data_IF_601131507418
#
_entry.id   IF_601131507418
#
_cell.length_a   1.000
_cell.length_b   1.000
_cell.length_c   1.000
_cell.angle_alpha   90.00
_cell.angle_beta   90.00
_cell.angle_gamma   90.00
#
_symmetry.space_group_name_H-M   'P 1'
#
loop_
_entity.id
_entity.type
_entity.pdbx_description
1 polymer ?
#
# COMPACT_ATOMS: atom_id res chain seq x y z
N UNK A 1 24.44 37.46 -26.91
CA UNK A 1 23.82 35.87 -26.64
C UNK A 1 22.74 36.08 -26.38
N UNK A 2 22.37 35.14 -27.17
CA UNK A 2 20.84 35.17 -26.79
C UNK A 2 20.31 33.89 -26.73
N UNK A 3 19.68 33.77 -24.93
CA UNK A 3 19.24 32.72 -24.68
C UNK A 3 18.22 31.58 -25.12
N UNK A 4 18.11 30.91 -26.06
CA UNK A 4 17.30 30.08 -26.65
C UNK A 4 16.68 29.34 -25.32
N UNK A 5 14.93 29.62 -25.40
CA UNK A 5 13.87 28.53 -25.08
C UNK A 5 14.10 27.35 -25.68
N UNK A 6 14.89 26.30 -25.26
CA UNK A 6 14.07 24.92 -25.59
C UNK A 6 12.65 24.33 -24.82
N UNK A 7 11.87 25.08 -25.55
CA UNK A 7 10.31 24.35 -25.69
C UNK A 7 10.44 22.49 -26.11
N UNK A 8 10.54 21.76 -24.83
CA UNK A 8 10.13 20.46 -25.60
C UNK A 8 9.27 20.19 -25.90
N UNK A 9 8.66 20.52 -27.22
CA UNK A 9 7.41 19.66 -27.67
C UNK A 9 7.22 18.73 -27.38
N UNK A 10 6.20 18.00 -26.42
CA UNK A 10 5.84 16.71 -26.20
C UNK A 10 5.23 16.15 -27.67
N UNK A 11 5.38 15.14 -28.58
CA UNK A 11 4.82 15.17 -29.49
C UNK A 11 3.27 14.35 -28.92
N UNK A 12 2.24 15.33 -29.43
CA UNK A 12 1.33 15.19 -29.34
C UNK A 12 0.78 13.19 -30.31
N UNK A 13 0.50 12.35 -29.45
CA UNK A 13 0.35 11.23 -30.00
C UNK A 13 -0.95 10.78 -30.54
N UNK A 14 -1.94 11.21 -31.53
CA UNK A 14 -3.19 11.06 -32.17
C UNK A 14 -4.25 10.09 -30.48
N UNK A 15 -3.39 9.38 -29.71
CA UNK A 15 -3.72 8.83 -28.98
C UNK A 15 -4.12 9.70 -27.75
N UNK A 16 -3.54 10.64 -27.26
CA UNK A 16 -3.84 11.40 -26.50
C UNK A 16 -4.95 12.55 -27.11
N UNK A 17 -4.80 12.92 -28.51
CA UNK A 17 -5.84 13.29 -28.62
C UNK A 17 -7.21 12.56 -28.59
N UNK A 18 -7.32 11.37 -29.01
CA UNK A 18 -8.47 10.26 -29.17
C UNK A 18 -8.58 10.35 -27.84
N UNK A 19 -7.53 10.15 -26.62
CA UNK A 19 -8.40 9.92 -25.32
C UNK A 19 -8.82 11.60 -24.35
N UNK A 20 -8.46 12.44 -24.74
CA UNK A 20 -9.18 14.00 -24.60
C UNK A 20 -10.61 14.19 -25.40
N UNK A 21 -10.21 13.60 -26.45
CA UNK A 21 -11.68 13.35 -27.29
C UNK A 21 -12.87 12.58 -26.45
N UNK A 22 -12.56 11.72 -25.77
CA UNK A 22 -13.61 11.17 -25.01
C UNK A 22 -14.32 12.04 -24.14
N UNK A 23 -13.12 12.98 -23.39
CA UNK A 23 -13.18 13.83 -22.09
C UNK A 23 -13.82 15.08 -22.64
N UNK A 24 -14.95 15.23 -22.28
CA UNK A 24 -16.03 16.77 -22.98
C UNK A 24 -15.27 17.66 -22.01
N UNK A 25 -14.71 18.44 -23.24
CA UNK A 25 -14.41 20.13 -22.81
C UNK A 25 -12.97 20.42 -22.63
N UNK A 26 -12.17 21.32 -23.13
CA UNK A 26 -11.48 22.71 -23.54
C UNK A 26 -11.55 23.90 -24.17
N UNK A 27 -11.64 24.86 -23.94
CA UNK A 27 -10.20 25.15 -23.48
C UNK A 27 -10.53 26.76 -22.48
N UNK A 28 -10.29 27.26 -21.75
CA UNK A 28 -9.20 28.22 -21.23
C UNK A 28 -10.67 29.55 -20.60
N UNK A 29 -10.71 30.05 -19.47
CA UNK A 29 -10.83 31.50 -19.18
C UNK A 29 -12.31 31.45 -17.70
N UNK A 30 -11.34 31.40 -16.80
CA UNK A 30 -12.16 31.11 -15.17
C UNK A 30 -13.36 31.82 -15.28
N UNK A 31 -14.45 31.05 -14.03
CA UNK A 31 -15.41 31.23 -13.42
C UNK A 31 -16.67 30.49 -14.64
N UNK A 32 -17.49 29.76 -13.60
CA UNK A 32 -19.21 28.99 -13.79
C UNK A 32 -18.79 27.96 -14.55
N UNK A 33 -17.27 27.15 -14.50
CA UNK A 33 -17.70 25.98 -15.18
C UNK A 33 -18.19 25.09 -15.19
N UNK A 34 -19.18 24.10 -15.85
CA UNK A 34 -20.18 22.80 -15.45
C UNK A 34 -18.85 21.73 -15.49
N UNK A 35 -19.41 21.28 -14.09
CA UNK A 35 -18.41 19.33 -13.90
C UNK A 35 -18.01 18.74 -15.65
N UNK A 36 -16.72 18.72 -15.54
CA UNK A 36 -16.51 17.89 -16.88
C UNK A 36 -16.36 16.12 -16.47
N UNK A 37 -17.30 15.47 -16.87
CA UNK A 37 -17.39 13.94 -16.83
C UNK A 37 -16.21 12.96 -17.67
N UNK A 38 -15.88 12.33 -17.21
CA UNK A 38 -15.29 10.94 -17.79
C UNK A 38 -15.56 10.65 -19.20
N UNK A 39 -17.32 10.20 -18.75
CA UNK A 39 -17.97 9.54 -19.42
C UNK A 39 -19.32 10.37 -19.56
N UNK A 40 -19.90 10.83 -20.89
CA UNK A 40 -20.82 11.50 -21.07
C UNK A 40 -22.15 10.54 -21.37
N UNK A 41 -22.08 9.34 -21.35
CA UNK A 41 -23.29 8.58 -20.80
C UNK A 41 -23.80 8.06 -19.68
N UNK A 42 -22.55 8.20 -18.90
CA UNK A 42 -23.02 7.72 -17.27
C UNK A 42 -23.80 8.30 -17.12
N UNK A 43 -24.82 7.48 -16.66
CA UNK A 43 -26.05 6.98 -15.66
C UNK A 43 -25.80 6.59 -14.38
N UNK A 44 -24.90 6.22 -14.16
CA UNK A 44 -24.77 6.15 -12.80
C UNK A 44 -24.37 7.09 -11.81
N UNK A 45 -25.42 6.81 -10.80
CA UNK A 45 -25.78 7.83 -9.61
C UNK A 45 -25.79 6.96 -8.35
N UNK A 46 -25.00 8.12 -7.34
CA UNK A 46 -24.88 7.74 -6.10
C UNK A 46 -26.03 8.40 -4.94
N UNK A 47 -27.14 8.42 -4.34
CA UNK A 47 -27.80 9.13 -3.76
C UNK A 47 -26.95 10.40 -3.08
N UNK A 48 -27.06 11.10 -3.27
CA UNK A 48 -26.53 12.54 -1.52
C UNK A 48 -27.12 11.85 -0.56
N UNK A 49 -25.76 11.37 -0.07
CA UNK A 49 -26.07 10.85 1.34
C UNK A 49 -25.23 11.87 2.21
N UNK A 50 -25.02 11.33 3.99
CA UNK A 50 -23.74 12.21 4.61
C UNK A 50 -22.74 10.96 4.03
N UNK A 51 -21.42 11.86 3.94
CA UNK A 51 -20.50 10.85 4.35
C UNK A 51 -20.28 9.86 5.02
N UNK A 52 -19.62 9.03 5.24
CA UNK A 52 -19.55 7.61 6.02
C UNK A 52 -18.21 8.40 6.69
N UNK A 53 -17.94 8.54 7.45
CA UNK A 53 -16.60 8.87 8.58
C UNK A 53 -16.18 8.07 8.97
N UNK A 54 -14.97 8.31 9.55
CA UNK A 54 -13.81 7.15 10.06
C UNK A 54 -15.04 6.38 11.42
N UNK A 55 -15.32 7.43 12.54
CA UNK A 55 -16.11 6.66 13.90
C UNK A 55 -17.03 5.81 13.37
N UNK A 56 -18.07 6.03 12.49
CA UNK A 56 -19.23 4.98 11.98
C UNK A 56 -18.40 3.93 11.67
N UNK A 57 -17.33 4.34 10.27
CA UNK A 57 -16.61 3.11 9.71
C UNK A 57 -16.32 2.36 10.74
N UNK A 58 -15.61 3.00 11.83
CA UNK A 58 -15.10 1.94 13.10
C UNK A 58 -15.91 0.90 13.66
N UNK A 59 -17.12 1.58 13.90
CA UNK A 59 -18.23 1.07 14.90
C UNK A 59 -18.90 0.00 13.27
N UNK A 60 -18.80 0.48 12.61
CA UNK A 60 -19.34 -1.02 11.83
C UNK A 60 -18.65 -1.85 11.01
N UNK A 61 -17.25 -1.79 11.10
CA UNK A 61 -16.10 -3.03 11.21
C UNK A 61 -16.23 -3.71 12.74
N UNK A 62 -16.55 -3.11 13.65
CA UNK A 62 -16.34 -4.12 14.83
C UNK A 62 -17.65 -4.93 15.21
N UNK A 63 -18.37 -4.44 14.48
CA UNK A 63 -19.76 -4.92 14.93
C UNK A 63 -19.36 -6.36 13.85
N UNK A 64 -19.21 -6.26 12.90
CA UNK A 64 -18.79 -7.69 11.76
C UNK A 64 -17.84 -8.64 12.08
N UNK A 65 -16.84 -8.19 13.05
CA UNK A 65 -15.10 -8.39 12.99
C UNK A 65 -15.65 -9.78 14.24
N UNK A 66 -15.10 -10.76 14.04
CA UNK A 66 -14.47 -12.07 15.12
C UNK A 66 -14.41 -11.43 16.71
N UNK A 67 -14.21 -12.16 17.29
CA UNK A 67 -13.96 -11.67 19.15
C UNK A 67 -12.73 -11.55 18.70
N UNK A 68 -11.47 -12.27 18.25
CA UNK A 68 -10.23 -12.50 18.07
C UNK A 68 -9.27 -11.63 17.52
N UNK A 69 -10.25 -10.72 16.40
CA UNK A 69 -9.73 -9.85 15.30
C UNK A 69 -9.17 -8.85 16.09
N UNK A 70 -8.43 -7.75 15.06
CA UNK A 70 -7.64 -6.75 15.63
C UNK A 70 -8.74 -5.53 15.14
N UNK A 71 -9.17 -4.49 16.62
CA UNK A 71 -9.70 -3.48 15.90
C UNK A 71 -8.80 -2.14 15.50
N UNK A 72 -9.61 -1.23 14.52
CA UNK A 72 -8.99 -0.26 14.10
C UNK A 72 -9.68 0.63 15.29
N UNK A 73 -9.12 1.65 15.68
CA UNK A 73 -9.55 2.59 16.66
C UNK A 73 -8.72 4.23 16.57
N UNK A 74 -9.31 5.27 16.22
CA UNK A 74 -8.97 6.74 16.33
C UNK A 74 -7.66 6.76 14.89
N UNK A 75 -6.22 6.91 16.02
CA UNK A 75 -5.15 7.07 14.89
C UNK A 75 -4.37 5.72 14.58
N UNK A 76 -4.76 4.92 15.70
CA UNK A 76 -3.85 3.43 15.69
C UNK A 76 -2.54 3.67 17.20
N UNK A 77 -2.19 2.44 17.56
CA UNK A 77 -1.09 2.79 18.56
C UNK A 77 0.01 2.80 17.47
N UNK A 78 0.67 4.25 17.72
CA UNK A 78 1.85 4.42 17.07
C UNK A 78 3.50 5.20 17.69
N UNK A 79 4.25 4.85 17.36
CA UNK A 79 6.03 5.76 18.05
C UNK A 79 5.75 6.98 17.95
N UNK A 80 4.72 7.61 16.85
CA UNK A 80 4.80 9.10 17.18
C UNK A 80 3.37 9.71 17.25
N UNK A 81 2.97 10.22 17.72
CA UNK A 81 1.47 10.23 18.15
C UNK A 81 1.01 11.72 17.08
N UNK A 82 -0.24 11.35 16.87
CA UNK A 82 -0.70 11.85 15.63
C UNK A 82 -2.47 12.29 14.96
N UNK A 83 -2.91 13.17 15.16
CA UNK A 83 -4.56 12.98 14.55
C UNK A 83 -5.11 12.12 14.58
N UNK A 84 -6.39 11.22 14.86
CA UNK A 84 -6.95 10.60 13.52
C UNK A 84 -7.59 10.85 12.56
N UNK A 85 -7.20 10.58 11.12
CA UNK A 85 -7.98 10.86 10.19
C UNK A 85 -9.55 10.75 10.03
N UNK A 86 -10.25 12.18 9.48
CA UNK A 86 -11.51 11.96 9.46
C UNK A 86 -12.43 11.07 8.39
N UNK A 87 -11.93 10.62 8.30
CA UNK A 87 -12.87 9.47 7.50
C UNK A 87 -11.98 7.76 6.85
N UNK A 88 -10.61 8.07 7.19
CA UNK A 88 -9.75 6.22 7.11
C UNK A 88 -9.56 5.71 8.53
N UNK A 89 -9.40 4.63 8.54
CA UNK A 89 -9.27 3.98 10.09
C UNK A 89 -7.51 4.17 9.82
N UNK A 90 -6.81 3.27 10.94
CA UNK A 90 -5.22 3.74 11.06
C UNK A 90 -5.08 2.55 10.50
N UNK A 91 -5.38 1.55 10.05
CA UNK A 91 -4.76 0.52 9.10
C UNK A 91 -5.27 0.84 7.88
N UNK A 92 -5.79 1.26 7.53
CA UNK A 92 -6.01 2.02 5.87
C UNK A 92 -4.95 2.57 5.83
N UNK A 93 -4.30 3.66 6.79
CA UNK A 93 -3.45 4.55 6.63
C UNK A 93 -2.78 3.89 6.23
N UNK A 94 -2.49 2.78 7.31
CA UNK A 94 -1.07 2.32 6.97
C UNK A 94 -0.90 1.58 5.83
N UNK A 95 -1.66 1.05 5.05
CA UNK A 95 -1.69 0.97 3.93
C UNK A 95 -1.32 1.18 2.79
N UNK A 96 -1.88 2.36 2.85
CA UNK A 96 -1.77 3.46 1.79
C UNK A 96 -0.65 4.45 2.27
N UNK A 97 0.52 4.24 3.07
CA UNK A 97 1.48 4.85 3.33
C UNK A 97 2.61 3.94 3.11
N UNK A 98 1.82 2.36 2.98
CA UNK A 98 3.21 1.40 2.36
C UNK A 98 3.19 1.43 1.19
N UNK A 99 1.81 1.44 0.38
CA UNK A 99 1.24 1.42 -0.99
C UNK A 99 2.19 2.71 -1.75
N UNK A 100 1.91 3.86 -1.00
CA UNK A 100 2.97 4.87 -1.72
C UNK A 100 4.41 5.04 -1.05
N UNK A 101 5.04 4.38 -0.48
CA UNK A 101 6.09 4.20 0.26
C UNK A 101 7.27 3.66 -0.88
N UNK A 102 8.61 4.51 -1.13
CA UNK A 102 9.43 4.07 -1.55
C UNK A 102 10.31 2.53 -1.51
N UNK A 103 10.14 2.31 -0.36
CA UNK A 103 10.43 0.61 -0.02
C UNK A 103 9.29 0.11 -1.02
N UNK A 104 8.11 0.05 -0.89
CA UNK A 104 7.38 -0.96 -1.40
C UNK A 104 7.68 -0.61 -3.18
N UNK A 105 7.66 0.60 -3.43
CA UNK A 105 7.61 0.69 -5.15
C UNK A 105 9.04 0.28 -5.81
N UNK A 106 9.95 0.02 -4.53
CA UNK A 106 11.67 -0.30 -5.06
C UNK A 106 11.35 -2.13 -5.21
N UNK A 107 10.06 -2.96 -4.44
CA UNK A 107 10.09 -4.37 -5.13
C UNK A 107 10.21 -4.57 -6.27
N UNK A 108 9.60 -3.40 -7.53
CA UNK A 108 9.36 -3.51 -8.74
C UNK A 108 10.80 -4.12 -9.63
N UNK A 109 12.34 -3.64 -8.62
CA UNK A 109 13.41 -3.95 -9.04
C UNK A 109 13.93 -5.62 -8.42
N UNK A 110 13.42 -5.79 -7.81
CA UNK A 110 13.77 -6.88 -7.03
C UNK A 110 12.86 -8.34 -7.07
N UNK A 111 13.78 -9.50 -7.88
CA UNK A 111 13.47 -10.20 -7.96
C UNK A 111 12.88 -11.67 -7.11
N UNK A 112 11.81 -12.41 -7.18
CA UNK A 112 11.67 -13.03 -6.31
C UNK A 112 11.74 -14.61 -6.71
N UNK A 113 12.66 -15.36 -6.38
CA UNK A 113 13.31 -16.58 -6.21
C UNK A 113 13.15 -16.97 -7.96
N UNK A 114 13.91 -16.74 -8.97
CA UNK A 114 14.15 -17.69 -10.26
C UNK A 114 14.79 -17.07 -11.06
N UNK A 115 16.32 -17.63 -10.94
CA UNK A 115 17.47 -17.18 -12.32
C UNK A 115 16.90 -18.77 -13.33
N UNK A 116 15.68 -18.73 -14.43
CA UNK A 116 15.80 -19.45 -15.19
C UNK A 116 15.35 -18.59 -16.54
N UNK A 117 15.29 -18.95 -17.38
CA UNK A 117 15.02 -17.92 -18.69
C UNK A 117 13.67 -18.16 -19.07
N UNK A 118 12.70 -17.81 -18.58
CA UNK A 118 11.20 -17.97 -19.08
C UNK A 118 10.54 -17.11 -18.45
N UNK A 119 9.43 -16.20 -19.96
CA UNK A 119 8.68 -15.09 -20.07
C UNK A 119 7.96 -14.43 -19.08
N UNK A 120 8.21 -14.83 -17.83
CA UNK A 120 7.05 -14.74 -16.68
C UNK A 120 7.62 -14.47 -15.25
N UNK A 121 8.56 -14.14 -15.27
CA UNK A 121 9.57 -14.02 -13.61
C UNK A 121 8.63 -12.70 -12.51
N UNK A 122 8.23 -13.36 -12.01
CA UNK A 122 8.18 -12.51 -10.34
C UNK A 122 8.97 -11.76 -9.84
N UNK A 123 8.34 -10.57 -9.52
CA UNK A 123 9.29 -9.65 -8.91
C UNK A 123 8.50 -9.46 -7.59
N UNK A 124 9.13 -9.06 -5.97
CA UNK A 124 8.97 -9.27 -4.86
C UNK A 124 7.39 -8.23 -5.01
N UNK A 125 7.24 -7.32 -5.86
CA UNK A 125 6.06 -6.19 -5.86
C UNK A 125 4.91 -7.42 -6.57
N UNK A 126 5.06 -8.55 -7.48
CA UNK A 126 3.90 -8.58 -7.84
C UNK A 126 3.71 -10.05 -6.94
N UNK A 127 5.08 -10.33 -6.10
CA UNK A 127 4.72 -11.23 -5.27
C UNK A 127 3.64 -11.11 -4.01
N UNK A 128 4.23 -9.81 -3.35
CA UNK A 128 3.61 -9.09 -2.43
C UNK A 128 1.81 -8.69 -2.92
N UNK A 129 1.77 -8.49 -3.83
CA UNK A 129 0.37 -7.78 -4.58
C UNK A 129 -0.69 -9.39 -4.65
N UNK A 130 0.47 -10.60 -5.13
CA UNK A 130 -0.32 -11.78 -4.88
C UNK A 130 -1.03 -12.44 -3.32
N UNK A 131 0.43 -12.30 -2.30
CA UNK A 131 0.08 -12.40 -0.95
C UNK A 131 -0.95 -11.47 -0.27
N UNK A 132 -1.00 -10.43 -1.00
CA UNK A 132 -2.57 -9.17 -0.18
C UNK A 132 -3.73 -9.94 -0.66
N UNK A 133 -3.76 -10.38 -2.19
CA UNK A 133 -4.95 -10.70 -2.63
C UNK A 133 -5.27 -12.14 -1.82
N UNK A 134 -4.41 -13.12 -1.60
CA UNK A 134 -4.47 -14.59 -0.69
C UNK A 134 -4.87 -14.04 0.74
N UNK A 135 -4.46 -13.31 1.13
CA UNK A 135 -4.79 -12.99 2.59
C UNK A 135 -5.48 -12.28 3.47
N UNK A 136 -6.16 -11.47 2.05
CA UNK A 136 -7.34 -10.50 2.08
C UNK A 136 -8.53 -11.12 2.08
N UNK A 137 -8.27 -11.88 1.20
CA UNK A 137 -9.67 -13.32 1.44
C UNK A 137 -9.40 -14.32 2.57
N UNK A 138 -8.48 -14.88 2.80
CA UNK A 138 -8.44 -15.65 4.00
C UNK A 138 -9.37 -14.60 5.05
N UNK A 139 -8.45 -13.33 5.70
CA UNK A 139 -9.35 -12.15 6.33
C UNK A 139 -10.51 -12.39 5.96
N UNK A 140 -11.12 -11.69 4.88
CA UNK A 140 -12.35 -11.73 4.72
C UNK A 140 -13.41 -12.76 5.19
N UNK A 141 -13.15 -14.29 5.01
CA UNK A 141 -13.95 -15.27 5.49
C UNK A 141 -13.91 -15.76 6.89
N UNK A 142 -12.44 -15.31 7.63
CA UNK A 142 -12.41 -15.50 9.16
C UNK A 142 -13.15 -14.17 9.50
N UNK A 143 -14.06 -13.24 9.35
CA UNK A 143 -14.31 -12.02 10.00
C UNK A 143 -13.16 -10.95 11.24
N UNK A 144 -11.80 -11.36 10.03
CA UNK A 144 -10.55 -10.18 10.63
C UNK A 144 -10.34 -9.05 10.08
N UNK A 145 -9.10 -8.46 10.59
CA UNK A 145 -9.16 -7.02 10.46
C UNK A 145 -8.76 -6.81 8.91
N UNK A 146 -9.72 -6.47 7.45
CA UNK A 146 -8.56 -6.53 6.02
C UNK A 146 -7.84 -5.29 5.99
N UNK A 147 -7.78 -4.15 5.99
CA UNK A 147 -7.18 -3.07 6.25
C UNK A 147 -5.55 -3.60 7.25
N UNK A 148 -5.71 -4.04 7.91
CA UNK A 148 -4.21 -4.56 8.82
C UNK A 148 -3.64 -5.52 7.75
N UNK A 149 -4.94 -6.59 7.56
CA UNK A 149 -3.81 -7.92 6.50
C UNK A 149 -3.25 -7.04 5.51
N UNK A 150 -4.05 -6.54 4.60
CA UNK A 150 -3.31 -6.13 3.40
C UNK A 150 -2.26 -5.22 4.04
N UNK A 151 -2.59 -4.44 4.85
CA UNK A 151 -0.81 -3.35 4.98
C UNK A 151 0.17 -4.32 5.55
N UNK A 152 0.19 -5.44 6.19
CA UNK A 152 0.89 -6.30 6.90
C UNK A 152 1.34 -6.91 5.31
N UNK A 153 0.21 -7.49 4.38
CA UNK A 153 0.94 -8.23 3.33
C UNK A 153 1.72 -7.60 2.21
N UNK A 154 1.05 -5.86 2.16
CA UNK A 154 1.97 -5.40 1.08
C UNK A 154 3.49 -4.55 1.69
N UNK A 155 3.82 -5.05 3.29
CA UNK A 155 4.97 -4.54 3.46
C UNK A 155 5.99 -5.49 3.85
N UNK A 156 5.45 -6.69 4.12
CA UNK A 156 6.39 -7.93 4.93
C UNK A 156 7.35 -7.51 3.74
N UNK A 157 7.79 -7.76 3.06
CA UNK A 157 8.53 -7.73 1.79
C UNK A 157 9.46 -6.70 1.35
N UNK A 158 8.94 -5.35 1.90
CA UNK A 158 9.80 -4.23 1.87
C UNK A 158 11.36 -3.84 2.51
N UNK A 159 11.35 -5.35 3.15
CA UNK A 159 12.98 -4.67 4.02
C UNK A 159 14.12 -5.44 2.93
N UNK A 160 13.62 -6.54 2.49
CA UNK A 160 14.35 -7.22 1.23
C UNK A 160 15.95 -6.15 0.82
N UNK A 161 17.02 -6.63 0.73
CA UNK A 161 18.01 -6.35 0.17
C UNK A 161 18.35 -7.04 -1.49
N UNK A 162 19.31 -6.10 -2.40
CA UNK A 162 19.34 -6.56 -3.95
C UNK A 162 20.01 -8.68 -3.56
N UNK A 163 19.13 -9.79 -4.39
CA UNK A 163 19.23 -10.67 -4.48
C UNK A 163 18.48 -11.44 -3.43
N UNK A 164 17.85 -10.87 -2.76
CA UNK A 164 16.85 -11.45 -1.47
C UNK A 164 17.42 -11.67 -1.08
N UNK A 165 16.77 -13.23 -0.51
CA UNK A 165 17.66 -13.84 0.67
C UNK A 165 19.38 -14.11 0.61
N UNK A 166 20.28 -13.73 -0.38
CA UNK A 166 21.33 -13.63 -0.93
C UNK A 166 21.89 -12.42 -0.15
N UNK A 167 20.99 -11.23 -0.11
CA UNK A 167 21.59 -10.21 0.42
C UNK A 167 21.26 -10.33 2.80
N UNK A 168 20.70 -11.41 2.73
CA UNK A 168 21.21 -11.30 4.28
C UNK A 168 22.09 -12.21 4.53
N UNK A 169 22.35 -13.44 4.16
CA UNK A 169 23.99 -13.28 4.45
C UNK A 169 25.34 -12.18 4.08
N UNK A 170 24.79 -11.48 3.26
CA UNK A 170 26.09 -10.59 2.79
C UNK A 170 26.03 -9.56 3.09
N UNK A 171 24.80 -8.87 4.03
CA UNK A 171 25.09 -7.63 4.51
C UNK A 171 25.28 -7.73 6.46
N UNK A 172 24.77 -9.09 6.21
CA UNK A 172 24.98 -9.64 8.04
C UNK A 172 26.27 -9.55 8.62
N UNK A 173 27.45 -9.37 8.29
CA UNK A 173 28.32 -9.28 8.86
C UNK A 173 28.72 -7.45 9.05
N UNK A 174 28.21 -6.79 8.38
CA UNK A 174 28.06 -4.88 8.31
C UNK A 174 27.03 -4.48 9.07
N UNK A 175 25.96 -5.45 9.95
CA UNK A 175 24.70 -4.40 10.46
C UNK A 175 25.02 -5.02 11.83
N UNK A 176 25.00 -4.72 12.47
CA UNK A 176 25.23 -4.75 14.51
C UNK A 176 23.84 -5.62 14.28
N UNK A 177 24.01 -7.20 15.06
CA UNK A 177 22.73 -8.00 15.26
C UNK A 177 22.43 -8.79 14.33
N UNK A 178 23.56 -8.70 12.97
CA UNK A 178 22.89 -9.49 11.42
C UNK A 178 21.93 -8.81 11.13
N UNK A 179 21.74 -9.16 9.53
CA UNK A 179 20.54 -8.43 8.72
C UNK A 179 19.68 -9.62 8.29
N UNK A 180 18.29 -9.27 8.43
CA UNK A 180 16.85 -10.04 8.28
C UNK A 180 15.93 -9.36 7.75
N UNK A 181 15.48 -9.34 6.96
CA UNK A 181 14.73 -8.57 5.80
C UNK A 181 13.05 -8.06 6.37
N UNK A 182 12.79 -8.87 7.24
CA UNK A 182 11.41 -9.03 8.26
C UNK A 182 11.88 -7.85 9.50
N UNK A 183 12.97 -7.92 10.10
CA UNK A 183 13.45 -6.87 11.00
C UNK A 183 13.65 -5.58 10.47
N UNK A 184 14.33 -5.66 9.57
CA UNK A 184 15.00 -4.45 8.70
C UNK A 184 13.72 -3.64 7.66
N UNK A 185 12.54 -4.64 7.54
CA UNK A 185 11.30 -3.96 7.00
C UNK A 185 10.53 -3.21 8.04
N UNK A 186 10.03 -3.50 8.96
CA UNK A 186 9.74 -2.66 9.75
C UNK A 186 10.46 -1.93 10.38
N UNK A 187 11.36 -2.13 10.92
CA UNK A 187 12.69 -1.11 11.84
C UNK A 187 13.33 -0.17 11.33
N UNK A 188 13.26 -0.41 9.88
CA UNK A 188 14.23 0.69 9.26
C UNK A 188 13.78 1.11 7.64
N UNK A 189 12.97 0.10 7.09
CA UNK A 189 12.59 0.47 5.80
C UNK A 189 11.25 1.08 6.02
N UNK A 190 10.60 1.00 6.97
CA UNK A 190 8.86 1.20 7.33
C UNK A 190 9.25 2.11 8.01
N UNK A 191 9.82 2.23 9.22
CA UNK A 191 9.99 3.23 10.12
C UNK A 191 9.65 4.94 10.22
N UNK A 192 10.47 5.27 8.98
CA UNK A 192 9.79 6.96 8.41
C UNK A 192 8.17 7.05 8.40
N UNK A 193 7.09 5.61 8.15
CA UNK A 193 5.75 6.15 7.85
C UNK A 193 5.31 6.17 8.88
N UNK A 194 5.54 5.86 9.94
CA UNK A 194 4.65 5.97 11.52
C UNK A 194 3.48 5.14 11.33
N UNK A 195 3.64 4.04 11.01
CA UNK A 195 2.94 2.84 11.42
C UNK A 195 2.50 2.48 12.50
N UNK A 196 0.98 1.69 12.54
CA UNK A 196 0.68 1.39 14.07
C UNK A 196 1.46 -0.07 14.19
N UNK A 197 1.92 0.19 15.69
CA UNK A 197 2.74 -1.16 16.11
C UNK A 197 2.08 -2.98 15.85
N UNK A 198 0.75 -2.72 15.56
CA UNK A 198 0.53 -3.73 14.54
C UNK A 198 0.71 -4.20 13.42
N UNK A 199 0.61 -3.38 13.13
CA UNK A 199 1.29 -3.74 11.52
C UNK A 199 2.85 -3.81 11.74
N UNK A 200 3.67 -3.20 11.96
CA UNK A 200 4.94 -3.44 12.21
C UNK A 200 5.19 -4.82 13.16
N UNK A 201 4.13 -5.00 13.70
CA UNK A 201 4.66 -6.36 14.47
C UNK A 201 4.43 -7.05 13.39
N UNK A 202 3.12 -7.24 12.68
CA UNK A 202 2.97 -8.48 11.87
C UNK A 202 3.92 -8.58 10.63
N UNK A 203 4.61 -6.99 10.23
CA UNK A 203 5.69 -7.41 9.19
C UNK A 203 6.86 -7.89 9.56
N UNK A 204 7.24 -7.67 11.04
CA UNK A 204 8.49 -8.19 11.69
C UNK A 204 8.75 -9.29 11.77
N UNK A 205 7.36 -9.76 11.42
CA UNK A 205 7.29 -11.56 12.32
C UNK A 205 6.63 -12.35 11.65
N UNK A 206 6.27 -11.96 10.40
CA UNK A 206 5.43 -12.66 9.36
C UNK A 206 6.46 -13.95 8.71
N UNK A 207 7.79 -14.06 8.72
CA UNK A 207 8.69 -14.97 8.48
C UNK A 207 8.78 -16.13 9.08
N UNK A 208 8.19 -17.33 9.19
CA UNK A 208 8.46 -18.78 10.39
C UNK A 208 9.89 -18.95 11.05
N UNK A 209 11.04 -18.10 10.56
CA UNK A 209 12.05 -18.05 11.37
C UNK A 209 11.71 -17.14 12.92
N UNK A 210 10.78 -16.56 12.76
CA UNK A 210 10.13 -15.68 13.40
C UNK A 210 9.38 -15.85 14.56
N UNK A 211 9.34 -14.82 15.90
CA UNK A 211 7.95 -15.13 16.99
C UNK A 211 7.05 -15.08 16.26
N UNK A 212 5.71 -15.67 16.49
CA UNK A 212 4.46 -15.68 16.14
C UNK A 212 3.86 -14.43 15.75
N UNK A 213 3.62 -13.41 15.05
CA UNK A 213 2.85 -12.42 15.10
C UNK A 213 1.60 -11.97 16.39
N UNK A 214 1.45 -11.06 16.85
CA UNK A 214 0.76 -10.87 17.89
C UNK A 214 -0.84 -10.71 17.61
N UNK A 215 -1.08 -10.44 16.30
CA UNK A 215 -2.56 -10.33 15.77
C UNK A 215 -2.97 -11.97 14.89
N UNK A 216 -3.87 -12.32 14.62
CA UNK A 216 -4.42 -13.59 13.89
C UNK A 216 -4.36 -12.24 12.26
N UNK A 217 -4.55 -11.65 12.20
CA UNK A 217 -3.95 -10.66 10.82
C UNK A 217 -3.12 -11.25 10.29
N UNK A 218 -1.94 -10.99 11.69
CA UNK A 218 -0.68 -10.81 11.03
C UNK A 218 -0.24 -12.66 10.60
N UNK A 219 -0.67 -13.49 11.14
CA UNK A 219 -0.59 -15.55 11.64
C UNK A 219 -1.36 -15.25 10.00
N UNK A 220 -2.11 -14.31 9.47
CA UNK A 220 -2.44 -15.38 8.19
C UNK A 220 -1.83 -14.21 6.64
N UNK A 221 -0.78 -13.72 7.30
CA UNK A 221 0.17 -13.29 6.09
C UNK A 221 1.54 -13.64 6.02
#
# INVERSE_FOLDING_TARGET
MAEGDHETEVPDSGRAELWASTMAGTPAGHTDTPVRTAHADSTATVPHGSLLDRTAREEGEDASLAAGATRATGAGDRGVEEPPDPLRTCFERDRDRILHGTAFRRLAGKTQVFVFPEDHQRTRLTHALEVAQVATSIARALHLNVPLTDAIALGHDCGHGPGGHASEDALSPYVAGGYDHAVWGADVSLAPLNLCAETLDGIRNHSWSRPAPATPEGEVV
#
